data_IF_759862180753
#
_entry.id   IF_759862180753
#
_cell.length_a   1.000
_cell.length_b   1.000
_cell.length_c   1.000
_cell.angle_alpha   90.00
_cell.angle_beta   90.00
_cell.angle_gamma   90.00
#
_symmetry.space_group_name_H-M   'P 1'
#
loop_
_entity.id
_entity.type
_entity.pdbx_description
1 polymer ?
#
# COMPACT_ATOMS: atom_id res chain seq x y z
N UNK A 1 -7.36 5.75 0.84
CA UNK A 1 -6.28 4.88 0.08
C UNK A 1 -6.66 5.51 -1.39
N UNK A 2 -5.30 5.96 -1.88
CA UNK A 2 -5.27 5.81 -3.63
C UNK A 2 -4.44 5.02 -4.20
N UNK A 3 -3.92 5.37 -5.16
CA UNK A 3 -2.98 4.53 -6.30
C UNK A 3 -2.76 5.02 -7.46
N UNK A 4 -1.51 4.52 -8.17
CA UNK A 4 -0.89 4.80 -9.81
C UNK A 4 -1.30 3.69 -10.50
N UNK A 5 -1.07 4.23 -11.75
CA UNK A 5 -1.65 3.65 -13.29
C UNK A 5 -0.64 1.63 -12.94
N UNK A 6 0.55 2.07 -12.54
CA UNK A 6 1.51 1.23 -12.11
C UNK A 6 1.12 0.54 -11.00
N UNK A 7 0.01 0.14 -10.33
CA UNK A 7 -0.39 -0.61 -9.36
C UNK A 7 0.29 0.20 -8.20
N UNK A 8 0.81 1.18 -8.30
CA UNK A 8 1.07 1.98 -6.95
C UNK A 8 0.18 2.11 -6.07
N UNK A 9 0.49 2.30 -4.81
CA UNK A 9 -0.06 2.44 -3.51
C UNK A 9 0.20 3.50 -2.62
N UNK A 10 -0.48 4.41 -1.84
CA UNK A 10 0.19 5.21 -0.63
C UNK A 10 -1.15 5.46 0.29
N UNK A 11 -1.11 5.36 1.56
CA UNK A 11 -1.42 5.91 2.80
C UNK A 11 -0.74 7.21 3.45
N UNK A 12 -1.50 7.80 3.80
CA UNK A 12 -1.57 8.94 5.41
C UNK A 12 -2.39 8.27 6.09
N UNK A 13 -2.22 7.90 7.15
CA UNK A 13 -3.17 7.91 8.46
C UNK A 13 -2.49 8.59 9.46
N UNK A 14 -3.15 9.45 9.53
CA UNK A 14 -2.55 10.67 10.99
C UNK A 14 -2.85 10.27 12.32
N UNK A 15 -4.26 9.29 12.59
CA UNK A 15 -4.79 9.15 13.94
C UNK A 15 -3.68 7.68 14.45
N UNK A 16 -3.19 7.11 13.46
CA UNK A 16 -2.03 6.04 13.71
C UNK A 16 -0.94 6.68 13.68
N UNK A 17 -0.36 8.07 13.23
CA UNK A 17 1.14 8.07 13.04
C UNK A 17 1.57 7.47 12.05
N UNK A 18 1.34 7.55 10.80
CA UNK A 18 1.75 6.55 9.90
C UNK A 18 1.24 7.09 8.27
N UNK A 19 2.59 6.79 7.91
CA UNK A 19 2.74 7.33 6.27
C UNK A 19 3.28 5.82 5.16
N UNK A 20 3.14 5.59 3.71
CA UNK A 20 3.79 4.48 3.44
C UNK A 20 3.07 4.90 2.09
N UNK A 21 4.13 4.31 1.17
CA UNK A 21 4.33 4.19 -0.12
C UNK A 21 4.73 2.65 -0.91
N UNK A 22 3.70 2.00 -2.05
CA UNK A 22 3.99 0.72 -2.02
C UNK A 22 4.42 1.25 -3.84
N UNK A 23 5.56 1.38 -4.07
CA UNK A 23 5.32 2.05 -5.43
C UNK A 23 6.21 1.10 -6.36
N UNK A 24 4.96 0.17 -7.18
CA UNK A 24 5.32 -0.68 -8.18
C UNK A 24 5.45 0.21 -9.57
N UNK A 25 6.30 -0.86 -10.41
CA UNK A 25 5.49 -0.02 -12.26
C UNK A 25 5.31 -1.00 -13.13
N UNK A 26 4.06 -1.92 -12.76
CA UNK A 26 3.70 -2.86 -13.04
C UNK A 26 2.30 -2.36 -13.91
N UNK A 27 1.91 -3.05 -14.96
CA UNK A 27 0.82 -2.66 -15.92
C UNK A 27 0.12 -4.00 -16.24
N UNK A 28 -0.91 -4.76 -16.34
CA UNK A 28 -1.81 -4.02 -16.34
C UNK A 28 -2.51 -2.92 -15.16
N UNK A 29 -3.10 -2.16 -15.15
CA UNK A 29 -3.61 -1.64 -13.86
C UNK A 29 -4.65 -2.47 -12.83
N UNK A 30 -4.48 -2.90 -11.98
CA UNK A 30 -5.50 -4.05 -11.29
C UNK A 30 -4.83 -5.33 -11.29
N UNK A 31 -3.64 -5.42 -11.19
CA UNK A 31 -2.73 -6.83 -11.44
C UNK A 31 -3.28 -7.16 -10.01
N UNK A 32 -4.12 -8.44 -9.94
CA UNK A 32 -4.37 -9.42 -8.75
C UNK A 32 -3.20 -9.72 -7.43
N UNK A 33 -1.61 -10.25 -8.06
CA UNK A 33 -0.90 -10.22 -7.52
C UNK A 33 -0.53 -8.96 -6.45
N UNK A 34 -0.50 -7.61 -7.59
CA UNK A 34 0.24 -6.38 -6.90
C UNK A 34 -0.83 -5.92 -5.62
N UNK A 35 -2.08 -6.56 -5.70
CA UNK A 35 -2.94 -6.11 -4.84
C UNK A 35 -3.22 -7.07 -3.67
N UNK A 36 -2.94 -8.25 -3.43
CA UNK A 36 -2.36 -9.07 -2.40
C UNK A 36 -0.95 -8.43 -1.87
N UNK A 37 -0.15 -7.76 -3.01
CA UNK A 37 1.21 -7.63 -1.79
C UNK A 37 0.82 -6.10 -1.33
N UNK A 38 -0.41 -5.29 -1.96
CA UNK A 38 -0.71 -4.38 -1.52
C UNK A 38 -1.04 -4.59 0.00
N UNK A 39 -1.92 -5.54 -0.11
CA UNK A 39 -3.05 -6.11 1.14
C UNK A 39 -1.60 -6.00 2.28
N UNK A 40 -0.69 -7.01 2.14
CA UNK A 40 0.14 -7.37 2.62
C UNK A 40 0.90 -6.38 3.36
N UNK A 41 2.03 -5.39 2.70
CA UNK A 41 2.48 -4.32 2.98
C UNK A 41 1.60 -3.70 3.33
N UNK A 42 0.27 -3.27 3.51
CA UNK A 42 -0.35 -2.22 4.66
C UNK A 42 -0.71 -2.82 5.78
N UNK A 43 -1.19 -3.82 5.73
CA UNK A 43 -1.22 -5.06 6.60
C UNK A 43 0.07 -5.23 7.82
N UNK A 44 1.70 -4.85 7.58
CA UNK A 44 2.71 -5.03 7.93
C UNK A 44 3.25 -3.67 8.41
N UNK A 45 2.37 -2.57 7.55
CA UNK A 45 2.43 -0.93 8.31
C UNK A 45 2.42 -0.90 9.32
N UNK A 46 1.11 -1.45 9.63
CA UNK A 46 0.34 -0.91 10.91
C UNK A 46 0.40 -2.00 12.66
N UNK A 47 0.97 -3.30 11.34
CA UNK A 47 1.66 -4.23 12.74
C UNK A 47 3.15 -3.77 13.41
N UNK A 48 3.65 -2.60 12.66
CA UNK A 48 4.82 -2.11 13.36
C UNK A 48 4.05 -0.69 13.75
N UNK A 49 2.88 -0.31 14.53
CA UNK A 49 2.86 0.78 15.37
C UNK A 49 1.39 0.96 16.11
N UNK A 50 1.38 -0.72 15.82
CA UNK A 50 0.63 -0.91 17.02
C UNK A 50 1.40 -1.61 18.10
N UNK A 51 2.71 -1.19 18.14
CA UNK A 51 3.45 -1.37 19.67
C UNK A 51 3.78 -0.34 20.82
#
# INVERSE_FOLDING_TARGET
MWGGMYNSSWILDREAGLYGIYATQTLPPGDAKVREMTKAFHEELYSKVEQ
#
